data_IF_915213989567
#
_entry.id   IF_915213989567
#
_cell.length_a   1.000
_cell.length_b   1.000
_cell.length_c   1.000
_cell.angle_alpha   90.00
_cell.angle_beta   90.00
_cell.angle_gamma   90.00
#
_symmetry.space_group_name_H-M   'P 1'
#
loop_
_entity.id
_entity.type
_entity.pdbx_description
1 polymer ?
#
# COMPACT_ATOMS: atom_id res chain seq x y z
N UNK A 1 2.73 47.87 54.83
CA UNK A 1 1.92 47.75 54.11
C UNK A 1 3.13 46.47 52.92
N UNK A 2 3.01 45.48 52.83
CA UNK A 2 3.34 44.37 52.28
C UNK A 2 2.74 43.72 51.53
N UNK A 3 3.28 43.75 50.14
CA UNK A 3 2.48 43.04 48.98
C UNK A 3 3.70 42.03 48.94
N UNK A 4 2.72 40.10 49.51
CA UNK A 4 3.13 39.37 48.67
C UNK A 4 2.72 39.09 46.74
N UNK A 5 3.82 38.95 46.55
CA UNK A 5 4.04 38.42 45.28
C UNK A 5 3.86 37.21 45.48
N UNK A 6 2.88 36.28 44.86
CA UNK A 6 2.83 34.75 44.42
C UNK A 6 3.40 34.27 43.10
N UNK A 7 4.26 33.93 43.63
CA UNK A 7 5.28 33.27 42.02
C UNK A 7 4.44 32.56 41.71
N UNK A 8 3.22 32.22 40.82
CA UNK A 8 2.82 30.62 40.44
C UNK A 8 3.92 30.10 39.57
N UNK A 9 4.13 29.33 40.10
CA UNK A 9 5.30 28.40 38.89
C UNK A 9 4.17 27.53 38.08
N UNK A 10 4.11 28.13 36.68
CA UNK A 10 3.74 26.71 36.08
C UNK A 10 4.48 25.58 35.94
N UNK A 11 4.25 24.54 36.57
CA UNK A 11 4.90 23.33 36.11
C UNK A 11 4.45 22.72 34.77
N UNK A 12 5.01 22.94 33.72
CA UNK A 12 5.01 22.52 32.74
C UNK A 12 5.11 20.78 32.66
N UNK A 13 4.04 20.16 32.50
CA UNK A 13 3.80 18.83 32.68
C UNK A 13 4.53 18.19 31.37
N UNK A 14 5.97 18.26 31.00
CA UNK A 14 6.06 17.52 29.70
C UNK A 14 5.69 16.43 30.24
N UNK A 15 4.55 15.57 29.36
CA UNK A 15 4.30 14.05 29.04
C UNK A 15 5.36 13.28 28.64
N UNK A 16 6.00 12.41 29.31
CA UNK A 16 7.34 11.71 28.69
C UNK A 16 6.66 10.76 27.76
N UNK A 17 6.23 11.90 26.59
CA UNK A 17 6.38 11.12 25.19
C UNK A 17 7.95 10.75 24.85
N UNK A 18 8.19 9.82 24.88
CA UNK A 18 9.47 9.41 23.93
C UNK A 18 9.39 10.52 22.92
N UNK A 19 10.35 11.55 22.67
CA UNK A 19 10.23 11.57 21.82
C UNK A 19 11.52 11.24 20.56
N UNK A 20 11.44 10.56 19.82
CA UNK A 20 12.15 9.15 19.26
C UNK A 20 12.56 10.70 18.33
N UNK A 21 14.50 10.50 18.60
CA UNK A 21 15.06 11.53 17.67
C UNK A 21 15.18 11.38 16.33
N UNK A 22 15.30 12.30 15.49
CA UNK A 22 14.99 12.49 14.07
C UNK A 22 16.53 11.96 13.84
N UNK A 23 16.51 10.46 13.07
CA UNK A 23 17.77 10.05 12.73
C UNK A 23 17.69 9.93 11.19
N UNK A 24 18.33 10.56 10.20
CA UNK A 24 18.37 10.83 8.97
C UNK A 24 19.72 9.45 8.80
N UNK A 25 20.70 8.78 9.24
CA UNK A 25 21.69 8.34 8.85
C UNK A 25 21.52 7.01 8.88
N UNK A 26 22.45 6.22 7.63
CA UNK A 26 21.64 4.98 7.39
C UNK A 26 23.32 4.47 8.06
N UNK A 27 22.85 3.71 8.68
CA UNK A 27 24.19 2.25 8.91
C UNK A 27 23.97 1.08 8.32
N UNK A 28 25.58 1.52 7.57
CA UNK A 28 26.14 -0.02 6.71
C UNK A 28 26.76 -0.86 7.50
N UNK A 29 26.03 -2.21 6.67
CA UNK A 29 26.73 -3.49 7.21
C UNK A 29 25.94 -3.52 8.58
N UNK A 30 25.31 -2.84 9.02
CA UNK A 30 24.00 -3.30 10.14
C UNK A 30 22.83 -3.63 10.10
N UNK A 31 22.89 -4.26 10.59
CA UNK A 31 21.25 -5.46 10.53
C UNK A 31 20.39 -5.19 11.83
N UNK A 32 19.53 -4.87 12.14
CA UNK A 32 18.19 -5.07 13.35
C UNK A 32 17.28 -6.53 13.02
N UNK A 33 17.63 -7.41 13.81
CA UNK A 33 17.29 -8.92 13.37
C UNK A 33 16.02 -8.28 13.93
N UNK A 34 15.20 -9.51 13.43
CA UNK A 34 13.91 -9.51 14.47
C UNK A 34 12.88 -8.50 13.73
N UNK A 35 11.71 -8.84 14.86
CA UNK A 35 10.28 -7.50 14.66
C UNK A 35 10.27 -6.93 13.55
N UNK A 36 9.83 -7.78 12.23
CA UNK A 36 9.77 -7.68 11.22
C UNK A 36 8.10 -7.15 10.68
N UNK A 37 7.93 -6.21 10.17
CA UNK A 37 6.31 -6.09 10.58
C UNK A 37 5.60 -6.30 8.85
N UNK A 38 7.11 -6.28 7.73
CA UNK A 38 6.51 -6.67 6.47
C UNK A 38 7.46 -7.18 6.08
N UNK A 39 7.80 -7.39 4.30
CA UNK A 39 8.61 -6.68 3.63
C UNK A 39 8.34 -6.42 2.62
N UNK A 40 8.84 -5.32 1.86
CA UNK A 40 8.14 -5.35 0.04
C UNK A 40 9.67 -5.37 -0.31
N UNK A 41 9.43 -4.86 -1.94
CA UNK A 41 10.51 -4.50 -2.75
C UNK A 41 10.87 -2.80 -2.92
N UNK A 42 12.39 -2.89 -2.30
CA UNK A 42 12.74 -1.36 -2.61
C UNK A 42 13.99 -1.75 -3.76
N UNK A 43 14.31 -0.31 -4.30
CA UNK A 43 16.05 -0.36 -5.43
C UNK A 43 16.41 0.30 -4.67
N UNK A 44 16.63 0.62 -3.73
CA UNK A 44 17.71 1.51 -2.90
C UNK A 44 16.72 1.90 -1.14
N UNK A 45 17.97 1.90 -0.82
CA UNK A 45 17.69 2.50 0.99
C UNK A 45 16.88 3.72 1.38
N UNK A 46 17.27 4.67 0.25
CA UNK A 46 16.65 5.88 0.44
C UNK A 46 14.90 5.40 0.55
N UNK A 47 14.73 4.90 -0.42
CA UNK A 47 12.82 4.35 -1.03
C UNK A 47 12.45 3.83 0.09
N UNK A 48 13.42 2.83 0.44
CA UNK A 48 12.83 1.69 1.88
C UNK A 48 12.84 2.55 2.68
N UNK A 49 13.24 3.48 3.51
CA UNK A 49 13.46 5.01 4.58
C UNK A 49 12.22 5.10 4.15
N UNK A 50 11.85 6.03 2.92
CA UNK A 50 10.51 6.07 2.64
C UNK A 50 9.29 4.93 3.25
N UNK A 51 9.34 4.12 2.20
CA UNK A 51 8.24 3.22 2.82
C UNK A 51 8.01 2.78 4.64
N UNK A 52 9.37 2.98 5.38
CA UNK A 52 9.01 2.90 6.49
C UNK A 52 8.25 4.02 7.11
N UNK A 53 8.97 5.24 6.20
CA UNK A 53 8.38 6.89 7.07
C UNK A 53 6.81 6.69 6.90
N UNK A 54 5.76 6.39 5.52
CA UNK A 54 4.94 5.97 5.16
C UNK A 54 4.09 4.85 5.69
N UNK A 55 4.78 3.78 6.26
CA UNK A 55 3.95 2.71 6.37
C UNK A 55 4.16 3.03 8.44
N UNK A 56 2.32 3.14 9.00
CA UNK A 56 2.25 3.47 10.33
C UNK A 56 2.89 3.07 11.18
N UNK A 57 3.11 1.61 12.01
CA UNK A 57 3.89 1.30 12.37
C UNK A 57 5.66 1.31 12.33
N UNK A 58 5.51 1.28 11.39
CA UNK A 58 7.48 1.33 10.86
C UNK A 58 8.26 2.07 11.83
N UNK A 59 9.11 2.19 12.49
CA UNK A 59 10.21 2.36 13.22
C UNK A 59 11.65 2.85 12.41
N UNK A 60 11.66 1.27 12.28
CA UNK A 60 13.10 1.57 12.08
C UNK A 60 13.09 0.17 10.52
N UNK A 61 14.04 -0.27 9.72
CA UNK A 61 14.12 -1.15 8.82
C UNK A 61 15.36 -1.49 8.46
N UNK A 62 15.87 -2.90 7.66
CA UNK A 62 16.74 -3.28 7.13
C UNK A 62 16.18 -3.23 5.80
N UNK A 63 17.46 -2.99 5.07
CA UNK A 63 17.58 -3.11 3.43
C UNK A 63 18.77 -3.96 3.08
N UNK A 64 18.24 -4.71 2.35
CA UNK A 64 19.16 -6.06 1.76
C UNK A 64 19.62 -5.42 0.18
N UNK A 65 20.76 -4.82 0.61
CA UNK A 65 21.62 -3.97 -0.99
C UNK A 65 21.87 -5.06 -2.18
N UNK A 66 22.01 -4.62 -3.13
CA UNK A 66 22.31 -5.23 -4.37
C UNK A 66 24.01 -6.30 -4.45
N UNK A 67 24.59 -5.68 -3.82
CA UNK A 67 26.08 -6.30 -3.54
C UNK A 67 25.79 -7.59 -2.43
N UNK A 68 24.46 -7.94 -2.09
CA UNK A 68 24.29 -9.13 -0.80
C UNK A 68 24.84 -10.39 -1.16
N UNK A 69 25.55 -11.18 -0.69
CA UNK A 69 25.75 -12.64 -1.52
C UNK A 69 25.50 -14.21 -0.95
N UNK A 70 24.56 -13.93 0.61
CA UNK A 70 23.98 -15.22 1.28
C UNK A 70 23.26 -15.86 0.58
N UNK A 71 22.51 -15.38 -0.22
CA UNK A 71 20.40 -15.37 -0.83
C UNK A 71 20.54 -14.48 -1.89
N UNK A 72 18.86 -15.17 -2.45
CA UNK A 72 18.29 -14.00 -3.39
C UNK A 72 17.62 -12.66 -3.12
N UNK A 73 17.62 -12.81 -1.58
CA UNK A 73 16.76 -11.64 -0.97
C UNK A 73 17.34 -10.13 -1.50
N UNK A 74 18.02 -9.88 -2.66
CA UNK A 74 18.30 -8.69 -3.11
C UNK A 74 17.12 -7.20 -3.37
N UNK A 75 17.14 -6.47 -2.87
CA UNK A 75 16.08 -5.43 -2.87
C UNK A 75 15.18 -5.71 -1.72
N UNK A 76 15.46 -6.15 -1.01
CA UNK A 76 14.43 -6.58 0.20
C UNK A 76 14.48 -5.73 0.72
N UNK A 77 13.42 -4.94 1.45
CA UNK A 77 13.10 -3.66 2.63
C UNK A 77 12.53 -4.11 3.49
N UNK A 78 13.06 -4.63 4.81
CA UNK A 78 12.32 -5.45 6.04
C UNK A 78 11.65 -4.24 6.93
N UNK A 79 10.38 -3.81 6.51
CA UNK A 79 9.65 -3.11 8.08
C UNK A 79 9.75 -3.24 8.99
N UNK A 80 9.96 -2.49 10.61
CA UNK A 80 10.44 -3.26 11.73
C UNK A 80 9.53 -2.58 12.90
N UNK A 81 9.38 -2.66 13.53
CA UNK A 81 8.41 -1.73 14.45
C UNK A 81 9.09 -2.98 16.04
N UNK A 82 9.04 -2.31 17.12
CA UNK A 82 9.40 -2.49 18.51
C UNK A 82 8.48 -1.77 19.51
N UNK A 83 7.78 -2.55 20.70
CA UNK A 83 7.68 -1.66 21.75
C UNK A 83 8.04 -0.59 22.69
N UNK A 84 9.32 -0.30 22.71
CA UNK A 84 10.48 0.74 22.98
C UNK A 84 10.84 1.63 22.03
N UNK A 85 10.45 1.62 20.38
CA UNK A 85 10.52 2.55 19.64
C UNK A 85 11.91 1.95 19.11
N UNK A 86 12.92 1.58 20.01
CA UNK A 86 14.33 0.72 19.21
C UNK A 86 14.21 -0.29 18.83
N UNK A 87 15.38 -0.50 18.00
CA UNK A 87 15.96 -2.34 17.65
C UNK A 87 16.14 -2.96 18.81
N UNK A 88 16.43 -4.27 19.34
CA UNK A 88 16.68 -4.67 20.52
C UNK A 88 18.19 -5.37 20.40
N UNK A 89 18.57 -5.03 18.93
CA UNK A 89 20.04 -5.70 18.84
C UNK A 89 20.40 -4.97 17.58
N UNK A 90 21.60 -4.54 17.27
CA UNK A 90 22.55 -4.32 16.03
C UNK A 90 23.69 -5.58 15.99
N UNK A 91 23.65 -6.20 14.33
CA UNK A 91 24.44 -7.10 14.43
C UNK A 91 25.12 -6.41 13.26
N UNK A 92 26.76 -6.65 12.73
CA UNK A 92 27.13 -6.66 11.98
C UNK A 92 26.86 -7.58 10.96
N UNK A 93 26.73 -6.94 9.52
CA UNK A 93 26.02 -8.40 8.49
C UNK A 93 26.38 -7.12 7.10
N UNK A 94 27.41 -8.28 6.48
CA UNK A 94 27.52 -7.45 5.21
C UNK A 94 26.92 -7.72 3.96
N UNK A 95 26.29 -6.15 3.20
CA UNK A 95 25.29 -6.56 2.31
C UNK A 95 24.11 -6.13 2.65
N UNK A 96 23.74 -5.15 4.15
CA UNK A 96 22.59 -4.64 4.26
C UNK A 96 23.03 -3.12 4.59
N UNK A 97 21.79 -2.88 4.81
CA UNK A 97 22.21 -1.20 5.58
C UNK A 97 20.68 -0.92 5.96
N UNK A 98 20.64 -0.65 7.36
CA UNK A 98 20.04 0.13 8.71
C UNK A 98 19.44 1.05 8.48
N UNK A 99 18.50 1.44 9.19
CA UNK A 99 18.06 3.32 9.20
C UNK A 99 16.53 3.57 9.94
N UNK A 100 16.39 4.51 10.18
CA UNK A 100 14.88 4.50 10.93
C UNK A 100 14.03 5.68 9.69
N UNK A 101 12.86 5.67 10.41
CA UNK A 101 12.08 6.12 10.09
C UNK A 101 11.84 7.50 9.88
N UNK A 102 11.95 8.40 9.24
CA UNK A 102 11.53 10.14 8.91
C UNK A 102 10.58 10.66 9.48
N UNK A 103 9.38 9.57 10.44
CA UNK A 103 8.23 10.45 11.08
C UNK A 103 8.93 11.36 12.13
N UNK A 104 9.52 10.98 13.15
CA UNK A 104 9.92 12.50 14.02
C UNK A 104 10.41 13.53 13.05
N UNK A 105 11.04 13.36 11.91
CA UNK A 105 11.77 14.82 11.40
C UNK A 105 10.66 15.52 10.87
N UNK A 106 10.56 16.94 11.21
CA UNK A 106 10.13 18.02 10.39
C UNK A 106 10.68 18.49 9.90
N UNK A 107 10.41 19.49 8.27
CA UNK A 107 8.96 18.76 7.76
C UNK A 107 9.17 17.12 7.00
N UNK A 108 8.08 16.18 6.80
CA UNK A 108 7.78 15.17 6.44
C UNK A 108 8.46 15.25 5.32
N UNK A 109 9.04 13.59 4.99
CA UNK A 109 10.09 14.27 3.85
C UNK A 109 9.10 13.73 2.71
N UNK A 110 9.95 14.59 1.60
CA UNK A 110 9.07 14.60 0.02
C UNK A 110 8.84 13.01 -0.40
N UNK A 111 7.80 13.17 -1.10
CA UNK A 111 7.12 11.50 -1.58
C UNK A 111 7.75 11.50 -3.23
N UNK A 112 8.82 12.60 -3.36
CA UNK A 112 9.45 12.89 -5.16
C UNK A 112 10.16 11.82 -5.19
N UNK A 113 10.60 11.08 -6.35
CA UNK A 113 11.60 10.02 -6.14
C UNK A 113 12.09 10.48 -7.91
N UNK A 114 12.82 11.49 -7.76
CA UNK A 114 13.07 11.92 -9.37
C UNK A 114 14.15 11.14 -9.59
N UNK A 115 15.31 10.54 -9.00
CA UNK A 115 16.35 9.55 -9.27
C UNK A 115 16.12 8.19 -9.89
N UNK A 116 17.21 8.15 -11.12
CA UNK A 116 16.75 6.68 -11.90
C UNK A 116 17.60 5.79 -11.40
N UNK A 117 17.25 4.30 -11.53
CA UNK A 117 17.83 3.56 -11.79
C UNK A 117 18.70 2.51 -12.48
N UNK A 118 19.97 2.69 -12.74
CA UNK A 118 20.69 1.93 -14.05
C UNK A 118 20.98 0.25 -13.38
N UNK A 119 20.58 -0.48 -14.59
CA UNK A 119 20.77 -2.26 -13.81
C UNK A 119 20.00 -2.07 -12.96
N UNK A 120 18.66 -2.05 -12.76
CA UNK A 120 17.36 -1.70 -12.09
C UNK A 120 16.25 -2.60 -12.95
N UNK A 121 15.68 -3.41 -13.28
CA UNK A 121 14.38 -3.70 -13.31
C UNK A 121 13.15 -3.40 -12.10
N UNK A 122 12.16 -2.88 -12.32
CA UNK A 122 11.13 -3.15 -11.77
C UNK A 122 9.89 -3.98 -12.43
N UNK A 123 10.42 -5.52 -12.25
CA UNK A 123 9.66 -6.41 -12.70
C UNK A 123 8.34 -6.70 -12.52
N UNK A 124 7.71 -6.67 -13.74
CA UNK A 124 5.72 -7.01 -13.54
C UNK A 124 5.31 -5.80 -13.88
N UNK A 125 3.72 -5.82 -13.22
CA UNK A 125 3.26 -4.77 -13.35
C UNK A 125 2.73 -3.54 -15.13
N UNK A 126 3.45 -4.18 -15.62
CA UNK A 126 3.19 -3.59 -16.92
C UNK A 126 1.83 -3.42 -17.59
N UNK A 127 1.51 -2.22 -17.64
CA UNK A 127 -0.15 -2.35 -18.15
C UNK A 127 -0.03 -1.55 -19.70
N UNK A 128 1.22 -1.17 -20.06
CA UNK A 128 1.73 -0.21 -21.14
C UNK A 128 2.83 -0.72 -22.01
N UNK A 129 3.62 -0.78 -23.07
CA UNK A 129 4.83 -0.66 -23.79
C UNK A 129 4.68 0.01 -24.75
N UNK A 130 5.97 1.08 -24.95
CA UNK A 130 5.86 2.25 -26.06
C UNK A 130 7.25 2.12 -26.58
N UNK A 131 7.91 2.81 -27.72
CA UNK A 131 9.17 2.82 -27.93
C UNK A 131 9.10 4.04 -27.09
N UNK A 132 10.41 4.71 -27.10
CA UNK A 132 11.25 5.86 -26.51
C UNK A 132 12.76 5.60 -27.03
N UNK A 133 12.87 6.96 -27.01
CA UNK A 133 14.68 7.47 -27.56
C UNK A 133 15.61 7.27 -26.41
N UNK A 134 15.55 7.46 -25.23
CA UNK A 134 15.94 7.12 -23.85
C UNK A 134 15.26 6.66 -22.52
N UNK A 135 15.40 6.41 -21.48
CA UNK A 135 14.96 6.27 -20.41
C UNK A 135 14.31 7.99 -19.58
N UNK A 136 15.10 9.07 -20.26
CA UNK A 136 14.40 10.53 -20.22
C UNK A 136 13.05 10.73 -20.77
N UNK A 137 13.25 10.27 -22.11
CA UNK A 137 11.71 10.40 -22.66
C UNK A 137 10.86 9.21 -22.06
N UNK A 138 11.16 8.07 -21.55
CA UNK A 138 9.95 7.45 -20.67
C UNK A 138 9.98 7.74 -19.82
N UNK A 139 10.88 8.54 -18.94
CA UNK A 139 10.02 9.08 -17.33
C UNK A 139 8.94 10.07 -17.86
N UNK A 140 9.16 10.72 -18.98
CA UNK A 140 8.44 11.81 -19.02
C UNK A 140 7.02 11.45 -19.71
N UNK A 141 7.35 10.37 -20.57
CA UNK A 141 5.92 9.54 -20.97
C UNK A 141 5.10 9.31 -19.57
N UNK A 142 5.97 8.47 -18.60
CA UNK A 142 5.18 8.01 -17.24
C UNK A 142 4.76 9.10 -16.61
N UNK A 143 5.51 10.36 -16.56
CA UNK A 143 5.17 11.62 -15.63
C UNK A 143 3.61 11.79 -16.29
N UNK A 144 3.65 11.92 -17.53
CA UNK A 144 2.05 12.60 -18.49
C UNK A 144 1.02 11.62 -19.02
N UNK A 145 1.29 10.05 -18.29
CA UNK A 145 0.14 9.12 -18.53
C UNK A 145 -0.23 9.17 -17.02
N UNK A 146 -1.62 9.56 -16.68
CA UNK A 146 -2.36 9.43 -15.55
C UNK A 146 -2.23 7.92 -14.90
N UNK A 147 -1.94 7.28 -15.44
CA UNK A 147 -1.90 5.84 -14.56
C UNK A 147 -0.19 5.16 -14.45
N UNK A 148 0.42 6.01 -15.12
CA UNK A 148 1.95 5.39 -14.56
C UNK A 148 2.38 5.87 -13.32
N UNK A 149 3.23 4.51 -12.76
CA UNK A 149 3.88 5.41 -11.23
C UNK A 149 4.91 5.13 -11.17
N UNK A 150 6.09 4.11 -12.39
CA UNK A 150 6.93 4.05 -12.29
C UNK A 150 7.23 2.81 -13.82
N UNK A 151 8.82 2.78 -14.14
CA UNK A 151 8.74 2.67 -15.57
C UNK A 151 9.76 1.86 -15.30
N UNK A 152 10.39 1.03 -16.27
CA UNK A 152 11.65 0.06 -16.71
C UNK A 152 11.73 0.47 -18.32
N UNK A 153 12.63 0.96 -18.72
CA UNK A 153 13.48 1.51 -20.18
C UNK A 153 14.47 0.32 -20.46
N UNK A 154 14.31 -0.35 -21.64
CA UNK A 154 15.51 -1.27 -22.12
C UNK A 154 16.24 -0.41 -22.96
N UNK A 155 17.56 -0.69 -22.62
CA UNK A 155 18.40 0.30 -23.44
C UNK A 155 19.09 0.31 -25.13
N UNK A 156 19.85 0.88 -25.80
CA UNK A 156 20.37 0.40 -27.02
C UNK A 156 21.19 -1.48 -27.05
N UNK A 157 21.80 -1.33 -25.78
CA UNK A 157 23.09 -2.64 -25.70
C UNK A 157 22.30 -3.39 -24.72
N UNK A 158 21.21 -3.82 -24.68
CA UNK A 158 20.34 -5.10 -24.18
C UNK A 158 20.84 -6.35 -25.08
N UNK A 159 20.64 -7.40 -24.59
CA UNK A 159 21.21 -8.63 -24.88
C UNK A 159 20.07 -9.13 -26.05
N UNK A 160 18.83 -8.72 -26.14
CA UNK A 160 17.62 -9.56 -27.19
C UNK A 160 17.83 -8.05 -27.80
N UNK A 161 17.69 -7.64 -29.32
CA UNK A 161 17.52 -6.59 -29.81
C UNK A 161 16.00 -6.50 -30.10
N UNK A 162 15.21 -7.12 -29.80
CA UNK A 162 13.67 -7.41 -30.35
C UNK A 162 13.14 -6.22 -29.31
N UNK A 163 13.76 -5.89 -27.55
CA UNK A 163 13.17 -5.22 -26.91
C UNK A 163 13.93 -4.12 -26.47
N UNK A 164 14.82 -3.78 -27.18
CA UNK A 164 15.95 -2.65 -27.12
C UNK A 164 14.68 -1.49 -27.03
N UNK A 165 14.94 0.08 -26.72
CA UNK A 165 14.47 0.99 -27.02
C UNK A 165 12.88 1.06 -26.31
N UNK A 166 12.50 -0.75 -25.51
CA UNK A 166 10.92 -0.29 -25.42
C UNK A 166 11.11 0.53 -23.47
N UNK A 167 10.23 1.26 -23.68
CA UNK A 167 9.51 2.17 -22.16
C UNK A 167 8.28 1.13 -21.64
N UNK A 168 8.25 0.48 -21.01
CA UNK A 168 7.49 0.01 -20.32
C UNK A 168 6.98 0.17 -18.98
N UNK A 169 5.45 0.83 -19.36
CA UNK A 169 4.63 1.72 -17.94
C UNK A 169 4.23 1.12 -17.10
N UNK A 170 4.12 1.43 -15.69
CA UNK A 170 3.74 0.59 -14.52
C UNK A 170 2.71 1.05 -13.57
N UNK A 171 2.36 0.31 -12.94
CA UNK A 171 1.09 0.93 -12.16
C UNK A 171 1.00 -0.15 -10.83
N UNK A 172 1.09 0.35 -9.50
CA UNK A 172 1.04 -0.39 -8.28
C UNK A 172 -0.72 0.27 -7.90
N UNK A 173 -0.76 -0.52 -7.12
CA UNK A 173 -2.78 -0.59 -6.47
C UNK A 173 -2.85 1.55 -5.69
N UNK A 174 -3.25 1.70 -6.30
CA UNK A 174 -3.83 3.20 -5.41
C UNK A 174 -5.04 2.83 -4.67
N UNK A 175 -5.63 2.08 -4.50
CA UNK A 175 -7.05 1.64 -3.56
C UNK A 175 -6.42 1.05 -2.67
N UNK A 176 -6.65 1.05 -1.31
CA UNK A 176 -6.87 0.80 0.11
C UNK A 176 -7.07 -0.83 -0.24
N UNK A 177 -5.79 -1.85 0.29
CA UNK A 177 -6.22 -2.95 -0.64
C UNK A 177 -5.72 -3.72 1.48
N UNK A 178 -7.35 -4.61 1.62
CA UNK A 178 -7.32 -5.09 2.90
C UNK A 178 -6.06 -6.38 2.66
N UNK A 179 -5.45 -6.87 3.61
CA UNK A 179 -4.07 -7.86 3.51
C UNK A 179 -4.76 -8.93 3.50
N UNK A 180 -5.95 -9.49 4.25
CA UNK A 180 -6.87 -10.39 4.45
C UNK A 180 -8.05 -10.44 4.84
N UNK A 181 -9.30 -10.85 4.02
CA UNK A 181 -10.37 -10.48 4.31
C UNK A 181 -11.30 -11.89 4.79
N UNK A 182 -11.40 -12.30 6.00
CA UNK A 182 -11.99 -13.31 6.66
C UNK A 182 -13.52 -13.34 7.00
N UNK A 183 -14.56 -14.43 7.16
CA UNK A 183 -15.46 -14.40 7.98
C UNK A 183 -15.13 -14.71 9.47
N UNK A 184 -16.01 -13.88 10.45
CA UNK A 184 -15.41 -14.22 12.02
C UNK A 184 -16.40 -13.28 12.62
N UNK A 185 -17.38 -14.50 13.49
CA UNK A 185 -18.72 -14.09 14.45
C UNK A 185 -17.52 -12.49 15.17
N UNK A 186 -18.88 -11.71 15.43
CA UNK A 186 -18.70 -10.73 16.82
C UNK A 186 -17.79 -9.61 16.32
N UNK A 187 -17.43 -9.39 14.87
CA UNK A 187 -16.55 -8.30 14.77
C UNK A 187 -17.59 -7.52 13.30
N UNK A 188 -17.12 -6.03 13.25
CA UNK A 188 -17.71 -5.22 12.17
C UNK A 188 -16.39 -4.38 11.61
N UNK A 189 -16.14 -4.82 10.22
CA UNK A 189 -15.33 -3.73 9.71
C UNK A 189 -15.51 -2.82 8.81
N UNK A 190 -14.58 -1.89 8.52
CA UNK A 190 -15.09 -0.75 7.54
C UNK A 190 -14.27 -0.67 6.77
N UNK A 191 -14.43 0.80 5.99
CA UNK A 191 -13.23 1.43 5.52
C UNK A 191 -13.38 2.90 6.12
N UNK A 192 -12.26 3.66 6.00
CA UNK A 192 -12.27 5.48 6.61
C UNK A 192 -13.15 5.89 4.95
N UNK A 193 -13.99 6.76 5.31
CA UNK A 193 -14.75 7.55 4.27
C UNK A 193 -13.50 8.82 3.75
N UNK A 194 -12.24 8.49 4.43
CA UNK A 194 -11.49 9.48 3.89
C UNK A 194 -10.85 9.24 2.15
N UNK A 195 -10.72 7.77 2.14
CA UNK A 195 -10.44 7.10 1.19
C UNK A 195 -10.63 7.76 -0.55
N UNK A 196 -9.84 8.30 -1.02
CA UNK A 196 -9.85 9.11 -2.41
C UNK A 196 -9.39 8.41 -3.11
N UNK A 197 -10.46 7.84 -3.67
CA UNK A 197 -10.76 6.67 -4.93
C UNK A 197 -10.48 7.79 -6.35
N UNK A 198 -8.82 7.60 -6.89
CA UNK A 198 -8.93 8.63 -7.50
C UNK A 198 -9.79 9.11 -8.13
N UNK A 199 -9.84 10.66 -8.81
CA UNK A 199 -11.30 11.31 -9.00
C UNK A 199 -10.76 11.74 -10.63
N UNK A 200 -10.59 10.53 -11.46
CA UNK A 200 -10.35 11.02 -13.17
C UNK A 200 -10.77 9.79 -14.11
N UNK A 201 -12.36 10.21 -14.06
CA UNK A 201 -13.26 10.57 -15.25
C UNK A 201 -14.67 10.70 -15.41
N UNK A 202 -15.13 11.40 -15.86
CA UNK A 202 -16.65 11.76 -16.49
C UNK A 202 -17.85 10.71 -16.44
N UNK A 203 -18.89 10.57 -16.36
CA UNK A 203 -20.12 9.46 -16.40
C UNK A 203 -20.41 8.91 -17.32
N UNK A 204 -20.54 8.35 -17.80
CA UNK A 204 -21.56 7.18 -18.97
C UNK A 204 -21.28 5.60 -18.31
N UNK A 205 -21.68 5.30 -17.15
CA UNK A 205 -21.36 4.03 -16.89
C UNK A 205 -22.75 3.68 -16.17
N UNK A 206 -23.17 2.32 -16.34
CA UNK A 206 -23.79 1.54 -16.04
C UNK A 206 -22.76 0.62 -14.53
N UNK A 207 -23.38 1.09 -13.61
CA UNK A 207 -22.90 0.41 -12.08
C UNK A 207 -23.44 -0.71 -12.16
N UNK A 208 -23.15 -1.66 -13.28
CA UNK A 208 -24.12 -2.77 -13.12
C UNK A 208 -23.19 -4.09 -12.42
N UNK A 209 -23.44 -4.99 -11.14
CA UNK A 209 -23.19 -5.84 -10.83
C UNK A 209 -23.98 -6.97 -11.58
N UNK A 210 -23.52 -8.42 -11.86
CA UNK A 210 -24.42 -9.40 -11.76
C UNK A 210 -24.65 -10.59 -10.58
N UNK A 211 -25.50 -10.41 -10.08
CA UNK A 211 -25.33 -11.62 -9.21
C UNK A 211 -25.98 -12.85 -9.40
N UNK A 212 -25.39 -13.54 -8.79
CA UNK A 212 -25.19 -15.31 -9.27
C UNK A 212 -24.88 -15.66 -10.68
N UNK A 213 -23.92 -15.45 -10.85
CA UNK A 213 -23.34 -15.03 -12.26
C UNK A 213 -21.62 -14.88 -12.26
N UNK A 214 -21.25 -15.97 -13.20
CA UNK A 214 -19.73 -15.86 -13.01
C UNK A 214 -19.65 -15.60 -14.58
N UNK A 215 -18.34 -14.91 -15.03
CA UNK A 215 -17.56 -14.48 -16.10
C UNK A 215 -16.52 -14.97 -16.27
N UNK A 216 -16.38 -16.01 -16.75
CA UNK A 216 -15.07 -16.78 -16.91
C UNK A 216 -14.22 -16.34 -17.83
N UNK A 217 -12.56 -16.51 -17.40
CA UNK A 217 -11.99 -15.90 -18.25
C UNK A 217 -10.40 -15.78 -17.27
N UNK A 218 -9.06 -15.49 -17.95
CA UNK A 218 -8.33 -15.52 -17.38
C UNK A 218 -8.36 -14.71 -16.64
N UNK A 219 -7.90 -15.21 -15.37
CA UNK A 219 -7.35 -14.49 -14.08
C UNK A 219 -5.61 -13.62 -14.13
N UNK A 220 -5.93 -12.10 -13.91
CA UNK A 220 -4.99 -11.18 -14.06
C UNK A 220 -4.58 -11.69 -12.29
N UNK A 221 -5.28 -11.45 -11.58
CA UNK A 221 -4.96 -11.35 -9.94
C UNK A 221 -6.04 -11.73 -9.45
N UNK A 222 -6.15 -12.62 -8.15
CA UNK A 222 -6.95 -13.21 -7.29
C UNK A 222 -6.88 -11.75 -5.97
N UNK A 223 -7.41 -11.29 -5.25
CA UNK A 223 -7.20 -10.21 -4.06
C UNK A 223 -8.39 -10.50 -3.37
N UNK A 224 -8.23 -10.32 -1.95
CA UNK A 224 -9.17 -10.60 -1.10
C UNK A 224 -10.06 -9.15 -1.28
N UNK A 225 -11.38 -8.77 -1.29
CA UNK A 225 -12.40 -7.83 -1.18
C UNK A 225 -13.70 -8.23 -0.48
N UNK A 226 -14.03 -6.94 0.64
CA UNK A 226 -14.96 -7.31 1.63
C UNK A 226 -16.20 -7.21 1.19
N UNK A 227 -16.83 -6.88 -0.06
CA UNK A 227 -17.91 -6.79 -1.29
C UNK A 227 -17.68 -6.78 -2.84
N UNK A 228 -18.61 -6.64 -2.94
CA UNK A 228 -18.62 -6.98 -5.24
C UNK A 228 -18.24 -5.63 -5.23
N UNK A 229 -18.95 -4.78 -4.66
CA UNK A 229 -18.19 -3.21 -4.62
C UNK A 229 -16.60 -3.01 -4.60
N UNK A 230 -16.71 -3.79 -3.34
CA UNK A 230 -15.10 -3.16 -3.27
C UNK A 230 -14.19 -4.26 -4.34
N UNK A 231 -14.50 -5.25 -5.18
CA UNK A 231 -14.12 -5.67 -5.75
C UNK A 231 -13.88 -5.25 -7.23
N UNK A 232 -14.84 -4.25 -8.01
CA UNK A 232 -15.20 -4.07 -8.33
C UNK A 232 -14.54 -1.88 -8.40
N UNK A 233 -14.19 -1.57 -7.51
CA UNK A 233 -13.20 -0.39 -6.89
C UNK A 233 -11.63 -1.29 -7.49
N UNK A 234 -11.44 -2.40 -6.86
CA UNK A 234 -10.17 -2.97 -7.04
C UNK A 234 -9.93 -3.05 -8.72
N UNK A 235 -10.62 -3.56 -9.43
CA UNK A 235 -10.68 -3.90 -10.82
C UNK A 235 -10.38 -2.45 -11.44
N UNK A 236 -11.61 -1.68 -11.17
CA UNK A 236 -11.26 -0.27 -11.54
C UNK A 236 -10.45 0.50 -11.74
N UNK A 237 -9.13 0.21 -10.86
CA UNK A 237 -8.23 0.95 -10.41
C UNK A 237 -6.75 0.25 -10.79
N UNK A 238 -7.23 -1.11 -11.33
CA UNK A 238 -6.35 -1.65 -12.38
C UNK A 238 -6.21 -1.89 -13.35
N UNK A 239 -5.03 -1.45 -14.42
CA UNK A 239 -5.08 -1.02 -15.80
C UNK A 239 -5.27 -2.13 -16.79
N UNK A 240 -5.64 -3.07 -16.75
CA UNK A 240 -5.67 -4.11 -17.57
C UNK A 240 -6.64 -5.35 -16.75
N UNK A 241 -7.37 -4.67 -16.10
CA UNK A 241 -9.08 -5.39 -15.43
C UNK A 241 -9.69 -4.94 -15.94
N UNK A 242 -10.32 -5.77 -17.28
CA UNK A 242 -11.74 -5.60 -17.75
C UNK A 242 -13.83 -6.26 -17.19
N UNK A 243 -13.12 -6.83 -16.33
CA UNK A 243 -14.04 -7.47 -15.22
C UNK A 243 -13.44 -8.50 -14.67
N UNK A 244 -14.44 -8.62 -13.55
CA UNK A 244 -14.41 -9.61 -12.27
C UNK A 244 -15.36 -10.55 -12.10
N UNK A 245 -14.83 -11.60 -10.86
CA UNK A 245 -16.10 -12.44 -10.43
C UNK A 245 -15.38 -12.28 -8.69
N UNK A 246 -16.29 -12.38 -8.56
CA UNK A 246 -16.30 -12.03 -6.45
C UNK A 246 -17.22 -13.91 -6.10
N UNK A 247 -17.17 -14.13 -5.18
CA UNK A 247 -16.97 -15.26 -4.66
C UNK A 247 -17.64 -15.17 -2.60
N UNK A 248 -17.95 -15.99 -2.28
CA UNK A 248 -18.60 -16.22 -1.29
C UNK A 248 -17.06 -16.42 0.16
N UNK A 249 -15.66 -16.56 -0.88
CA UNK A 249 -14.33 -16.78 0.66
C UNK A 249 -13.84 -15.54 0.20
N UNK A 250 -14.77 -14.33 -0.17
CA UNK A 250 -14.08 -13.04 -0.56
C UNK A 250 -13.14 -12.71 -1.36
N UNK A 251 -12.92 -13.85 -2.01
CA UNK A 251 -12.11 -13.87 -3.16
C UNK A 251 -12.39 -12.82 -4.75
N UNK A 252 -11.88 -11.90 -5.34
CA UNK A 252 -12.32 -10.55 -6.08
C UNK A 252 -11.01 -11.34 -7.37
N UNK A 253 -11.87 -12.57 -8.25
CA UNK A 253 -10.89 -12.72 -9.47
C UNK A 253 -10.96 -11.22 -10.49
N UNK A 254 -9.88 -10.74 -10.28
CA UNK A 254 -9.62 -10.04 -11.76
C UNK A 254 -9.59 -10.45 -12.81
N UNK A 255 -10.18 -9.84 -14.25
CA UNK A 255 -10.05 -11.05 -15.15
C UNK A 255 -9.70 -9.61 -16.42
N UNK A 256 -8.66 -10.11 -17.64
CA UNK A 256 -8.72 -9.69 -18.66
C UNK A 256 -9.26 -10.59 -19.60
N UNK A 257 -10.01 -9.99 -21.04
CA UNK A 257 -10.46 -10.56 -22.18
C UNK A 257 -10.24 -10.12 -22.83
N UNK A 258 -9.07 -9.89 -24.68
CA UNK A 258 -10.16 -9.41 -25.58
C UNK A 258 -10.91 -9.87 -26.68
N UNK A 259 -11.61 -10.64 -26.04
CA UNK A 259 -12.81 -11.36 -26.76
C UNK A 259 -14.03 -11.08 -25.97
N UNK A 260 -15.45 -11.71 -26.36
CA UNK A 260 -17.07 -11.24 -26.39
C UNK A 260 -16.73 -11.60 -24.83
N UNK A 261 -17.63 -11.14 -23.96
CA UNK A 261 -17.58 -11.42 -22.69
C UNK A 261 -18.72 -12.40 -22.36
N UNK A 262 -18.60 -13.78 -21.97
CA UNK A 262 -19.50 -14.54 -21.86
C UNK A 262 -20.16 -14.93 -20.40
N UNK A 263 -21.24 -15.10 -20.25
CA UNK A 263 -21.85 -15.14 -18.83
C UNK A 263 -22.05 -16.53 -18.48
N UNK A 264 -22.26 -17.13 -17.26
CA UNK A 264 -22.35 -18.42 -16.89
C UNK A 264 -23.11 -18.44 -15.92
N UNK A 265 -24.92 -18.93 -15.42
CA UNK A 265 -24.92 -18.82 -13.94
C UNK A 265 -24.42 -19.30 -12.95
N UNK A 266 -23.97 -19.40 -11.95
CA UNK A 266 -23.13 -19.42 -10.85
C UNK A 266 -23.74 -19.11 -9.76
N UNK A 267 -24.68 -19.72 -8.30
CA UNK A 267 -25.10 -19.46 -7.17
C UNK A 267 -23.64 -18.98 -6.76
N UNK A 268 -24.05 -17.83 -5.87
CA UNK A 268 -23.18 -17.35 -4.62
C UNK A 268 -21.91 -16.58 -5.24
N UNK A 269 -21.61 -16.70 -7.02
CA UNK A 269 -21.27 -15.34 -7.53
C UNK A 269 -21.35 -14.28 -8.12
N UNK A 270 -20.95 -13.05 -7.89
CA UNK A 270 -21.17 -11.57 -7.96
C UNK A 270 -20.11 -11.02 -9.29
N UNK A 271 -20.85 -11.24 -10.17
CA UNK A 271 -19.68 -10.44 -11.19
C UNK A 271 -19.89 -9.46 -11.60
N UNK A 272 -18.68 -8.40 -12.52
CA UNK A 272 -19.38 -7.19 -12.93
C UNK A 272 -18.18 -6.67 -13.59
N UNK A 273 -18.48 -5.07 -14.40
CA UNK A 273 -17.80 -4.76 -14.80
C UNK A 273 -16.55 -3.44 -14.55
N UNK A 274 -15.33 -3.06 -14.69
CA UNK A 274 -15.08 -1.96 -14.14
C UNK A 274 -15.58 -0.48 -14.33
N UNK A 275 -15.51 0.53 -13.51
CA UNK A 275 -15.99 2.07 -14.13
C UNK A 275 -15.35 2.70 -14.35
N UNK A 276 -14.37 2.44 -15.11
CA UNK A 276 -13.03 3.42 -15.66
C UNK A 276 -13.33 4.77 -16.05
N UNK A 277 -14.65 4.21 -16.73
CA UNK A 277 -14.89 6.14 -17.41
C UNK A 277 -16.23 6.78 -16.07
N UNK A 278 -16.48 6.12 -15.45
CA UNK A 278 -17.64 6.40 -14.52
C UNK A 278 -17.48 7.26 -13.33
N UNK A 279 -17.78 8.53 -12.84
CA UNK A 279 -17.93 8.45 -11.30
C UNK A 279 -17.81 7.29 -10.35
N UNK A 280 -17.26 6.98 -9.87
CA UNK A 280 -17.27 5.83 -8.60
C UNK A 280 -18.63 5.76 -7.42
N UNK A 281 -19.59 5.59 -7.27
CA UNK A 281 -20.55 5.55 -6.12
C UNK A 281 -19.60 5.20 -5.00
N UNK A 282 -19.27 6.15 -4.24
CA UNK A 282 -18.67 5.75 -3.17
C UNK A 282 -19.17 5.30 -1.72
N UNK A 283 -20.52 5.27 -1.91
CA UNK A 283 -21.63 4.56 -0.98
C UNK A 283 -20.91 3.42 -0.60
N UNK A 284 -20.52 2.57 -1.30
CA UNK A 284 -19.87 1.42 -0.43
C UNK A 284 -18.62 1.38 0.64
N UNK A 285 -18.29 2.59 0.74
CA UNK A 285 -17.55 3.08 1.98
C UNK A 285 -17.90 3.45 2.91
N UNK A 286 -19.89 3.54 3.15
CA UNK A 286 -20.30 3.73 4.07
C UNK A 286 -20.40 2.49 4.49
N UNK A 287 -20.48 1.33 4.04
CA UNK A 287 -21.42 -0.12 4.28
C UNK A 287 -19.92 -0.42 5.87
N UNK A 288 -21.22 -1.07 6.63
CA UNK A 288 -20.30 -1.29 7.43
C UNK A 288 -20.74 -2.98 7.41
N UNK A 289 -19.87 -3.83 7.62
CA UNK A 289 -19.30 -5.05 7.01
C UNK A 289 -19.39 -5.97 8.31
N UNK A 290 -21.00 -6.53 8.52
CA UNK A 290 -20.77 -7.65 9.58
C UNK A 290 -19.95 -8.95 9.64
N UNK A 291 -19.65 -9.29 10.50
CA UNK A 291 -18.82 -10.93 10.79
C UNK A 291 -17.95 -10.97 9.62
N UNK A 292 -17.09 -9.90 9.29
CA UNK A 292 -16.42 -9.91 8.23
C UNK A 292 -14.80 -9.20 9.04
N UNK A 293 -14.02 -9.93 8.83
CA UNK A 293 -12.73 -9.00 9.77
C UNK A 293 -11.54 -8.79 8.48
N UNK A 294 -11.12 -7.84 8.75
CA UNK A 294 -9.91 -7.18 8.14
C UNK A 294 -8.38 -7.21 8.87
N UNK A 295 -8.04 -8.96 8.88
CA UNK A 295 -7.55 -9.39 9.54
C UNK A 295 -5.75 -8.63 9.12
N UNK A 296 -5.05 -8.03 9.89
CA UNK A 296 -3.53 -7.45 10.32
C UNK A 296 -3.64 -6.05 10.00
N UNK A 297 -2.24 -5.46 9.63
CA UNK A 297 -2.10 -4.05 9.14
C UNK A 297 -2.76 -3.14 10.47
N UNK A 298 -2.78 -3.42 11.89
CA UNK A 298 -3.07 -2.73 13.00
C UNK A 298 -1.82 -1.74 12.93
N UNK A 299 -2.49 -0.39 13.11
CA UNK A 299 -1.56 0.67 13.49
C UNK A 299 -1.81 0.98 15.42
N UNK A 300 -3.20 0.32 15.65
CA UNK A 300 -3.34 0.62 17.06
C UNK A 300 -4.77 0.31 17.18
N UNK A 301 -4.96 -0.16 18.77
CA UNK A 301 -6.56 -0.56 18.85
C UNK A 301 -6.77 0.41 20.04
N UNK A 302 -8.20 1.37 20.08
CA UNK A 302 -8.87 1.63 21.40
C UNK A 302 -10.01 0.86 21.76
N UNK A 303 -10.65 1.53 22.81
CA UNK A 303 -12.08 0.61 23.60
C UNK A 303 -12.64 1.76 23.38
N UNK A 304 -13.80 1.44 22.79
CA UNK A 304 -15.40 1.96 22.00
C UNK A 304 -15.82 1.28 22.46
N UNK A 305 -17.56 1.95 22.08
CA UNK A 305 -18.77 1.37 22.16
C UNK A 305 -19.83 0.89 21.52
N UNK A 306 -19.46 1.43 20.28
CA UNK A 306 -19.96 0.30 19.56
C UNK A 306 -18.97 1.02 17.26
N UNK A 307 -19.75 0.54 16.14
CA UNK A 307 -18.61 0.74 15.47
C UNK A 307 -19.13 1.52 14.56
N UNK A 308 -19.54 2.35 14.70
CA UNK A 308 -19.67 3.55 14.50
C UNK A 308 -19.01 4.89 14.94
N UNK A 309 -18.48 4.71 15.99
CA UNK A 309 -17.58 5.44 16.71
C UNK A 309 -16.20 5.12 16.27
N UNK A 310 -15.62 3.88 15.87
CA UNK A 310 -14.71 3.01 15.46
C UNK A 310 -14.44 3.81 13.70
N UNK A 311 -15.58 3.66 12.95
CA UNK A 311 -15.39 4.30 11.77
C UNK A 311 -15.44 5.48 11.22
N UNK A 312 -16.17 6.98 12.98
CA UNK A 312 -15.72 8.29 12.94
C UNK A 312 -14.11 8.45 13.14
N UNK A 313 -13.89 7.83 14.43
CA UNK A 313 -12.13 7.29 14.94
C UNK A 313 -11.42 7.33 13.33
N UNK A 314 -11.57 6.38 12.84
CA UNK A 314 -11.21 5.94 11.58
C UNK A 314 -10.83 6.85 10.72
N UNK A 315 -11.84 7.53 10.08
CA UNK A 315 -12.33 8.70 9.63
C UNK A 315 -11.30 10.00 9.59
N UNK A 316 -11.26 10.43 10.82
CA UNK A 316 -10.55 11.44 11.23
C UNK A 316 -8.95 11.01 11.60
N UNK A 317 -8.70 10.01 12.25
CA UNK A 317 -7.37 9.72 12.08
C UNK A 317 -6.60 9.65 10.54
N UNK A 318 -5.74 10.59 10.25
CA UNK A 318 -5.07 10.44 8.93
C UNK A 318 -4.31 9.59 8.55
N UNK A 319 -3.71 8.38 9.34
CA UNK A 319 -3.14 7.38 9.13
C UNK A 319 -4.35 6.15 8.99
N UNK A 320 -5.51 6.15 9.48
CA UNK A 320 -6.12 5.24 9.48
C UNK A 320 -7.30 4.74 7.83
N UNK A 321 -6.97 3.84 7.13
CA UNK A 321 -7.76 3.47 5.85
C UNK A 321 -8.51 2.40 6.33
N UNK A 322 -9.20 1.48 6.81
CA UNK A 322 -10.22 0.65 7.27
C UNK A 322 -10.10 0.31 8.99
N UNK A 323 -10.90 -0.25 9.21
CA UNK A 323 -11.33 -0.65 10.52
C UNK A 323 -11.93 -2.08 10.90
N UNK A 324 -11.67 -2.60 11.98
CA UNK A 324 -12.52 -3.44 12.42
C UNK A 324 -12.42 -3.42 14.19
N UNK A 325 -13.60 -3.51 14.26
CA UNK A 325 -14.42 -3.31 15.35
C UNK A 325 -15.12 -5.10 16.31
N UNK A 326 -14.70 -5.22 17.54
CA UNK A 326 -14.84 -6.24 18.23
C UNK A 326 -16.13 -6.03 19.43
N UNK A 327 -17.25 -6.88 18.62
CA UNK A 327 -18.38 -6.36 19.66
C UNK A 327 -18.44 -7.01 21.24
N UNK A 328 -19.54 -6.69 21.50
CA UNK A 328 -19.53 -7.63 22.89
C UNK A 328 -19.80 -9.15 22.89
N UNK A 329 -20.63 -9.54 22.05
CA UNK A 329 -20.96 -10.98 21.46
C UNK A 329 -19.81 -11.84 21.36
N UNK A 330 -18.36 -10.74 21.07
CA UNK A 330 -16.98 -11.74 20.82
C UNK A 330 -16.61 -12.69 21.39
N UNK A 331 -16.47 -13.92 21.03
CA UNK A 331 -15.98 -15.29 22.04
C UNK A 331 -15.26 -14.80 23.44
N UNK A 332 -14.07 -14.41 22.69
CA UNK A 332 -13.06 -13.29 23.88
C UNK A 332 -13.53 -12.50 24.48
N UNK A 333 -13.30 -12.52 25.70
CA UNK A 333 -13.75 -11.00 26.63
C UNK A 333 -12.74 -10.21 26.38
N UNK A 334 -11.46 -10.64 26.21
CA UNK A 334 -10.23 -9.68 26.94
C UNK A 334 -10.16 -8.66 24.93
N UNK A 335 -11.12 -9.07 24.21
CA UNK A 335 -10.75 -8.62 23.06
C UNK A 335 -12.33 -7.32 22.55
N UNK A 336 -13.22 -8.04 23.36
CA UNK A 336 -14.63 -6.97 23.23
C UNK A 336 -14.09 -5.54 23.18
N UNK A 337 -15.19 -4.90 22.61
CA UNK A 337 -15.05 -3.44 22.20
C UNK A 337 -14.16 -2.44 21.78
N UNK A 338 -13.06 -3.48 21.36
CA UNK A 338 -11.68 -3.10 20.71
C UNK A 338 -11.70 -2.33 19.06
N UNK A 339 -11.68 -1.41 18.61
CA UNK A 339 -11.92 -0.55 17.66
C UNK A 339 -10.41 -0.86 17.14
N UNK A 340 -10.19 -1.73 16.10
CA UNK A 340 -8.20 -1.53 15.49
C UNK A 340 -8.73 -1.03 14.52
N UNK A 341 -7.79 0.23 14.36
CA UNK A 341 -7.69 1.05 12.81
C UNK A 341 -6.61 0.61 12.29
N UNK A 342 -6.53 0.78 11.17
CA UNK A 342 -5.38 -0.16 9.99
C UNK A 342 -4.92 0.64 9.00
N UNK A 343 -3.69 -0.17 8.19
CA UNK A 343 -3.31 0.66 7.28
C UNK A 343 -2.71 -0.16 6.48
N UNK A 344 -2.79 -0.12 5.09
CA UNK A 344 -1.80 -0.86 4.11
C UNK A 344 -0.84 0.51 3.65
N UNK A 345 0.48 0.35 3.34
CA UNK A 345 1.21 1.10 2.61
C UNK A 345 0.95 1.72 0.96
N UNK A 346 0.83 2.81 0.90
CA UNK A 346 0.25 3.22 -0.13
C UNK A 346 0.83 3.94 -0.75
N UNK A 347 1.89 4.22 -0.28
CA UNK A 347 3.65 4.75 -1.62
C UNK A 347 3.75 3.87 -2.68
N UNK A 348 4.06 4.21 -3.74
CA UNK A 348 4.00 3.40 -4.61
C UNK A 348 5.68 2.36 -4.47
N UNK A 349 5.00 1.29 -4.48
CA UNK A 349 6.22 -0.14 -4.56
C UNK A 349 6.68 -1.10 -5.68
N UNK A 350 7.44 -1.13 -6.06
CA UNK A 350 7.12 -2.11 -7.29
C UNK A 350 7.30 -3.46 -6.89
N UNK A 351 6.60 -3.94 -7.51
CA UNK A 351 6.19 -5.92 -7.29
C UNK A 351 7.11 -6.36 -7.19
N UNK A 352 8.12 -6.51 -7.73
CA UNK A 352 9.76 -6.80 -7.76
C UNK A 352 10.71 -5.74 -7.97
N UNK A 353 11.90 -5.99 -7.28
CA UNK A 353 12.89 -5.40 -7.98
C UNK A 353 14.00 -5.92 -8.18
N UNK A 354 14.90 -6.29 -9.11
CA UNK A 354 15.88 -7.49 -9.54
C UNK A 354 16.69 -6.34 -9.93
N UNK A 355 18.21 -6.76 -10.29
CA UNK A 355 19.19 -7.16 -10.99
C UNK A 355 19.05 -7.06 -12.53
N UNK A 356 19.13 -6.10 -13.59
CA UNK A 356 18.83 -6.91 -14.77
C UNK A 356 19.88 -5.71 -15.76
N UNK A 357 21.32 -6.07 -15.76
CA UNK A 357 21.73 -5.15 -17.22
C UNK A 357 21.07 -4.93 -18.20
N UNK A 358 21.79 -3.42 -18.39
CA UNK A 358 20.96 -2.50 -19.58
C UNK A 358 19.61 -2.22 -19.79
N UNK A 359 19.08 -1.86 -18.54
CA UNK A 359 17.47 -0.93 -18.35
C UNK A 359 17.94 0.25 -17.35
N UNK A 360 17.07 1.08 -17.22
CA UNK A 360 17.04 2.02 -16.68
C UNK A 360 15.61 2.04 -15.92
N UNK A 361 15.11 1.99 -14.69
CA UNK A 361 13.72 2.47 -14.15
C UNK A 361 13.60 3.34 -12.99
N UNK A 362 12.43 4.14 -12.87
CA UNK A 362 12.53 5.26 -12.50
C UNK A 362 10.83 5.39 -11.81
N UNK A 363 10.64 6.43 -11.22
CA UNK A 363 9.27 6.55 -10.86
C UNK A 363 8.38 7.35 -11.58
N UNK A 364 7.30 8.07 -11.46
CA UNK A 364 6.95 9.40 -12.27
C UNK A 364 7.18 10.51 -11.30
N UNK A 365 7.08 11.73 -12.18
CA UNK A 365 7.69 12.89 -11.50
C UNK A 365 6.29 13.67 -11.04
N UNK A 366 5.25 12.98 -11.39
CA UNK A 366 4.03 14.01 -10.81
C UNK A 366 3.83 14.32 -9.96
N UNK A 367 4.94 14.19 -8.38
CA UNK A 367 4.30 14.65 -7.14
C UNK A 367 5.53 15.21 -6.72
N UNK A 368 6.57 15.71 -7.86
CA UNK A 368 8.01 16.41 -7.66
C UNK A 368 7.62 17.80 -7.80
N UNK A 369 7.78 18.54 -7.29
CA UNK A 369 7.53 20.02 -7.25
C UNK A 369 9.01 21.09 -6.96
#
# INVERSE_FOLDING_TARGET
METHLILMGLLSICSLSFCQECSREFLENVDFPGTDITSVYSPDVEHCQLLCTQHPSCLFFTFVRADWTVDNRHFYCYLKSTPSGKPKVQNPLQGVTSGYSLKPCNPDPSSCLSQVYQNVDFFGADYRVLFTSDHEECQRVCTQDPQCQFFTFVNDIFTSENIRYKCHLKYSWSVPRTPIVERKDGVVSGFSHKIQLTPFFKPACQNKLFPNTDIPGNNLETLPAASPEHCQTLCSAHPRCTYFSYDSNFNCDMKSNGNEMVTRAKQGVTSGIPVHFCQLDNNWLKLAHEGVDFRGSDIRFELMDDPDTCQKTCTVDPNCQFYTYVNETFFDSDYRRRCYLKRVITMPAPPKVTKLNNVVSGFSLRDCN
#
